data_IF_262215949923
#
_entry.id   IF_262215949923
#
_cell.length_a   1.000
_cell.length_b   1.000
_cell.length_c   1.000
_cell.angle_alpha   90.00
_cell.angle_beta   90.00
_cell.angle_gamma   90.00
#
_symmetry.space_group_name_H-M   'P 1'
#
loop_
_entity.id
_entity.type
_entity.pdbx_description
1 polymer ?
#
# COMPACT_ATOMS: atom_id res chain seq x y z
N UNK A 1 -0.10 18.49 -27.01
CA UNK A 1 -0.82 17.65 -25.41
C UNK A 1 -0.90 19.62 -25.34
N UNK A 2 -1.79 19.63 -24.36
CA UNK A 2 -2.25 21.07 -24.11
C UNK A 2 -1.18 21.30 -22.77
N UNK A 3 -0.86 20.24 -21.90
CA UNK A 3 -0.04 20.60 -20.71
C UNK A 3 1.78 20.30 -21.00
N UNK A 4 2.17 20.10 -22.32
CA UNK A 4 3.60 20.28 -22.54
C UNK A 4 4.04 21.41 -22.77
N UNK A 5 3.19 22.98 -23.35
CA UNK A 5 4.09 23.97 -23.24
C UNK A 5 4.02 24.54 -21.77
N UNK A 6 3.16 24.11 -21.14
CA UNK A 6 2.93 24.66 -19.55
C UNK A 6 4.03 24.56 -18.80
N UNK A 7 4.51 22.82 -18.96
CA UNK A 7 5.91 22.15 -18.44
C UNK A 7 7.11 22.67 -19.31
N UNK A 8 7.15 22.68 -20.60
CA UNK A 8 8.52 23.44 -20.92
C UNK A 8 8.83 24.88 -20.84
N UNK A 9 7.51 25.96 -20.35
CA UNK A 9 7.79 26.95 -19.49
C UNK A 9 8.38 27.33 -18.28
N UNK A 10 8.29 26.35 -17.47
CA UNK A 10 8.25 25.89 -16.32
C UNK A 10 9.43 25.30 -15.78
N UNK A 11 9.62 24.68 -16.76
CA UNK A 11 11.36 23.51 -16.97
C UNK A 11 12.39 24.68 -17.33
N UNK A 12 11.91 25.73 -18.19
CA UNK A 12 12.99 26.93 -18.18
C UNK A 12 13.27 27.90 -16.77
N UNK A 13 12.46 27.86 -16.12
CA UNK A 13 12.50 28.48 -14.98
C UNK A 13 13.02 28.16 -13.42
N UNK A 14 12.87 26.34 -13.39
CA UNK A 14 13.17 25.87 -12.46
C UNK A 14 14.29 25.55 -12.34
N UNK A 15 15.50 25.17 -11.26
CA UNK A 15 16.48 24.77 -11.57
C UNK A 15 16.42 23.44 -11.51
N UNK A 16 17.29 22.66 -11.96
CA UNK A 16 17.04 21.08 -11.56
C UNK A 16 17.25 20.70 -10.44
N UNK A 17 17.79 21.44 -9.64
CA UNK A 17 18.05 21.12 -8.04
C UNK A 17 16.86 21.79 -7.57
N UNK A 18 16.09 22.92 -7.71
CA UNK A 18 15.09 23.21 -6.70
C UNK A 18 13.52 21.94 -7.36
N UNK A 19 13.43 21.26 -8.26
CA UNK A 19 12.88 20.28 -8.89
C UNK A 19 12.71 19.09 -8.26
N UNK A 20 13.96 18.64 -8.11
CA UNK A 20 14.50 17.44 -6.99
C UNK A 20 13.74 18.10 -5.84
N UNK A 21 14.20 19.18 -4.98
CA UNK A 21 13.67 19.56 -4.20
C UNK A 21 11.97 19.48 -3.89
N UNK A 22 11.59 19.76 -5.12
CA UNK A 22 10.14 19.62 -4.74
C UNK A 22 9.55 18.60 -4.97
N UNK A 23 9.94 17.62 -5.97
CA UNK A 23 9.31 16.56 -5.88
C UNK A 23 9.89 15.46 -4.78
N UNK A 24 10.76 15.85 -3.97
CA UNK A 24 11.26 14.96 -2.77
C UNK A 24 9.83 15.50 -1.82
N UNK A 25 9.66 16.66 -1.69
CA UNK A 25 8.57 17.31 -0.89
C UNK A 25 7.58 16.92 -0.67
N UNK A 26 6.82 16.77 -2.20
CA UNK A 26 5.89 15.77 -2.64
C UNK A 26 5.66 14.46 -2.53
N UNK A 27 7.11 13.86 -1.99
CA UNK A 27 7.04 12.37 -1.64
C UNK A 27 6.81 12.19 -0.19
N UNK A 28 7.50 13.23 0.63
CA UNK A 28 7.17 13.57 1.95
C UNK A 28 5.52 13.63 2.16
N UNK A 29 5.23 14.28 1.67
CA UNK A 29 3.36 15.05 1.77
C UNK A 29 2.75 13.27 0.96
N UNK A 30 3.34 12.95 0.11
CA UNK A 30 2.45 10.99 -0.07
C UNK A 30 2.52 10.31 1.27
N UNK A 31 4.11 10.28 1.65
CA UNK A 31 4.31 9.14 2.67
C UNK A 31 3.79 10.27 4.05
N UNK A 32 3.09 11.05 4.34
CA UNK A 32 2.04 11.41 5.36
C UNK A 32 0.81 11.09 5.17
N UNK A 33 0.54 11.37 4.31
CA UNK A 33 -1.12 11.07 3.84
C UNK A 33 -1.27 9.45 3.88
N UNK A 34 -0.47 8.74 3.06
CA UNK A 34 -0.29 7.18 3.58
C UNK A 34 0.09 6.90 4.76
N UNK A 35 0.73 7.60 5.85
CA UNK A 35 0.56 7.43 7.13
C UNK A 35 -0.82 7.50 8.18
N UNK A 36 -1.33 8.90 7.42
CA UNK A 36 -2.36 9.11 8.49
C UNK A 36 -3.66 8.34 7.77
N UNK A 37 -3.65 7.73 5.94
CA UNK A 37 -4.38 6.44 5.89
C UNK A 37 -4.57 5.76 6.90
N UNK A 38 -3.15 5.08 7.15
CA UNK A 38 -2.97 3.94 7.73
C UNK A 38 -3.50 4.24 8.95
N UNK A 39 -3.17 5.04 9.76
CA UNK A 39 -3.34 5.22 11.39
C UNK A 39 -5.17 5.28 11.92
N UNK A 40 -5.68 5.62 10.43
CA UNK A 40 -7.07 5.89 10.77
C UNK A 40 -8.20 4.73 10.73
N UNK A 41 -7.52 3.83 9.49
CA UNK A 41 -7.94 2.85 9.47
C UNK A 41 -7.82 1.68 9.91
N UNK A 42 -6.46 1.08 10.50
CA UNK A 42 -6.21 0.48 11.70
C UNK A 42 -6.77 -0.09 12.72
N UNK A 43 -7.61 1.00 13.73
CA UNK A 43 -8.21 1.12 14.19
C UNK A 43 -9.39 0.38 14.16
N UNK A 44 -10.33 0.63 13.10
CA UNK A 44 -11.67 0.23 12.90
C UNK A 44 -11.22 -1.19 12.27
N UNK A 45 -10.32 -1.62 11.36
CA UNK A 45 -9.93 -2.85 10.91
C UNK A 45 -9.35 -3.68 11.88
N UNK A 46 -8.93 -3.52 13.06
CA UNK A 46 -8.52 -4.67 13.85
C UNK A 46 -10.08 -4.33 15.04
N UNK A 47 -10.47 -3.51 15.21
CA UNK A 47 -11.67 -3.86 15.95
C UNK A 47 -13.08 -4.71 15.06
N UNK A 48 -13.25 -4.73 13.77
CA UNK A 48 -13.90 -5.47 12.94
C UNK A 48 -12.97 -6.90 13.34
N UNK A 49 -11.91 -7.07 12.88
CA UNK A 49 -11.55 -8.26 12.36
C UNK A 49 -11.42 -9.05 14.02
N UNK A 50 -11.21 -8.08 15.42
CA UNK A 50 -11.56 -9.22 17.14
C UNK A 50 -13.19 -9.20 16.83
N UNK A 51 -14.28 -8.59 16.33
CA UNK A 51 -15.57 -9.08 16.68
C UNK A 51 -16.06 -10.60 15.34
N UNK A 52 -15.23 -10.03 14.49
CA UNK A 52 -15.42 -11.22 13.50
C UNK A 52 -15.00 -12.45 14.45
N UNK A 53 -13.88 -12.58 14.55
CA UNK A 53 -13.00 -13.43 15.19
C UNK A 53 -13.73 -14.58 16.36
N UNK A 54 -14.03 -13.82 17.44
CA UNK A 54 -14.97 -14.04 18.15
C UNK A 54 -16.61 -14.74 17.51
N UNK A 55 -16.82 -14.19 17.20
CA UNK A 55 -17.88 -14.93 15.75
C UNK A 55 -17.60 -16.17 15.15
N UNK A 56 -16.64 -16.09 14.81
CA UNK A 56 -16.90 -17.24 13.77
C UNK A 56 -15.76 -18.25 14.76
N UNK A 57 -15.45 -18.22 15.98
CA UNK A 57 -15.15 -19.15 16.91
C UNK A 57 -16.53 -19.54 17.36
N UNK A 58 -17.13 -18.87 17.77
CA UNK A 58 -18.68 -19.33 18.41
C UNK A 58 -19.48 -19.87 17.47
N UNK A 59 -19.58 -19.24 16.14
CA UNK A 59 -20.25 -20.04 15.34
C UNK A 59 -19.79 -21.63 14.59
N UNK A 60 -18.40 -21.72 15.01
CA UNK A 60 -18.19 -23.03 14.15
C UNK A 60 -18.05 -23.92 15.91
N UNK A 61 -18.14 -23.05 16.64
CA UNK A 61 -18.08 -24.12 17.92
C UNK A 61 -19.88 -24.62 17.97
N UNK A 62 -20.39 -23.83 17.83
CA UNK A 62 -21.96 -24.38 17.44
C UNK A 62 -22.71 -25.69 16.84
N UNK A 63 -21.40 -25.66 15.88
CA UNK A 63 -21.42 -26.98 15.02
C UNK A 63 -21.64 -28.19 15.69
N UNK A 64 -22.64 -28.56 15.85
CA UNK A 64 -22.84 -29.78 16.36
C UNK A 64 -22.69 -30.78 15.62
N UNK A 65 -21.35 -31.06 14.61
CA UNK A 65 -21.23 -31.83 13.53
C UNK A 65 -20.06 -32.47 13.38
N UNK A 66 -20.08 -34.27 13.74
CA UNK A 66 -19.04 -34.72 13.59
C UNK A 66 -18.75 -35.40 12.30
N UNK A 67 -17.73 -34.59 11.49
CA UNK A 67 -17.12 -35.15 10.32
C UNK A 67 -16.09 -36.60 10.14
N UNK A 68 -15.99 -36.96 9.33
CA UNK A 68 -15.09 -38.05 9.63
C UNK A 68 -13.61 -37.38 9.21
N UNK A 69 -13.52 -36.79 8.89
CA UNK A 69 -11.99 -36.17 8.37
C UNK A 69 -12.23 -34.84 9.17
N UNK A 70 -11.55 -35.08 10.28
CA UNK A 70 -11.83 -33.60 11.09
C UNK A 70 -10.92 -32.95 11.26
N UNK A 71 -9.80 -33.15 10.50
CA UNK A 71 -8.55 -31.82 9.97
C UNK A 71 -9.11 -31.54 8.22
N UNK A 72 -9.66 -32.09 7.51
CA UNK A 72 -10.14 -31.71 6.43
C UNK A 72 -11.58 -30.57 6.47
N UNK A 73 -12.42 -31.06 7.54
CA UNK A 73 -13.62 -30.21 7.70
C UNK A 73 -13.26 -28.97 8.22
N UNK A 74 -12.21 -28.99 9.22
CA UNK A 74 -12.20 -27.50 10.15
C UNK A 74 -11.40 -26.81 9.27
N UNK A 75 -10.11 -27.07 8.12
CA UNK A 75 -9.55 -26.58 7.16
C UNK A 75 -10.69 -25.37 6.15
N UNK A 76 -11.75 -26.29 5.57
CA UNK A 76 -12.87 -26.25 4.60
C UNK A 76 -13.34 -25.11 5.57
N UNK A 77 -14.05 -24.87 7.33
CA UNK A 77 -14.79 -24.10 7.88
C UNK A 77 -14.02 -23.32 8.03
N UNK A 78 -12.94 -22.82 8.32
CA UNK A 78 -11.73 -21.58 8.32
C UNK A 78 -12.14 -20.90 7.16
N UNK A 79 -11.30 -21.33 6.04
CA UNK A 79 -11.50 -20.80 4.76
C UNK A 79 -13.13 -20.75 4.32
N UNK A 80 -13.83 -21.26 4.32
CA UNK A 80 -15.47 -20.53 4.47
C UNK A 80 -15.45 -18.97 4.91
N UNK A 81 -14.95 -19.47 6.32
CA UNK A 81 -15.26 -18.06 7.25
C UNK A 81 -14.15 -17.01 6.78
N UNK A 82 -12.97 -17.11 6.40
CA UNK A 82 -11.89 -16.34 5.38
C UNK A 82 -12.81 -15.77 4.85
N UNK A 83 -13.06 -15.90 3.96
CA UNK A 83 -14.14 -15.68 2.48
C UNK A 83 -15.04 -15.12 3.01
N UNK A 84 -16.04 -15.35 3.93
CA UNK A 84 -16.93 -14.65 4.62
C UNK A 84 -17.08 -13.38 5.36
N UNK A 85 -15.59 -13.20 5.76
CA UNK A 85 -15.16 -11.71 6.40
C UNK A 85 -15.50 -10.83 5.53
N UNK A 86 -15.06 -10.59 4.22
CA UNK A 86 -14.99 -9.69 3.60
C UNK A 86 -16.22 -9.43 2.93
N UNK A 87 -17.57 -10.25 2.57
CA UNK A 87 -18.59 -10.38 1.90
C UNK A 87 -19.69 -9.61 3.07
N UNK A 88 -19.28 -9.53 4.51
CA UNK A 88 -19.86 -9.12 5.86
C UNK A 88 -19.83 -7.96 5.78
N UNK A 89 -18.51 -7.53 6.29
CA UNK A 89 -18.12 -6.21 5.85
C UNK A 89 -18.66 -5.53 4.48
N UNK A 90 -18.77 -6.02 3.62
CA UNK A 90 -19.43 -5.50 2.34
C UNK A 90 -20.68 -4.72 2.62
N UNK A 91 -21.84 -5.88 3.30
CA UNK A 91 -23.24 -6.21 3.17
C UNK A 91 -23.33 -7.08 1.81
N UNK A 92 -22.80 -7.85 1.58
CA UNK A 92 -22.96 -8.61 0.41
C UNK A 92 -23.51 -9.96 0.24
N UNK A 93 -24.88 -9.56 0.76
CA UNK A 93 -25.53 -10.80 0.46
C UNK A 93 -25.80 -11.81 0.10
N UNK A 94 -26.02 -11.41 -1.40
CA UNK A 94 -25.31 -12.50 -2.80
C UNK A 94 -24.77 -12.98 -2.60
N UNK A 95 -23.36 -12.61 -2.16
CA UNK A 95 -22.35 -13.28 -2.28
C UNK A 95 -22.23 -14.38 -1.41
N UNK A 96 -22.80 -13.49 -0.04
CA UNK A 96 -22.68 -15.03 1.37
C UNK A 96 -23.57 -15.87 0.65
N UNK A 97 -24.79 -16.02 0.10
CA UNK A 97 -25.39 -16.71 -0.35
C UNK A 97 -24.86 -17.89 -1.39
N UNK A 98 -24.14 -17.14 -2.51
CA UNK A 98 -23.32 -17.82 -3.36
C UNK A 98 -22.01 -18.43 -2.86
N UNK A 99 -21.38 -18.09 -1.65
CA UNK A 99 -20.67 -18.61 -1.04
C UNK A 99 -20.33 -20.11 -0.68
N UNK A 100 -19.67 -20.86 -0.88
CA UNK A 100 -19.98 -22.79 -0.73
C UNK A 100 -18.54 -22.97 -0.13
N UNK A 101 -18.86 -24.17 0.93
CA UNK A 101 -17.71 -24.90 1.53
C UNK A 101 -17.17 -25.15 0.73
N UNK A 102 -15.65 -25.23 0.61
CA UNK A 102 -15.02 -26.38 -0.62
C UNK A 102 -14.38 -27.32 0.30
N UNK A 103 -14.59 -28.19 -0.30
CA UNK A 103 -13.88 -29.46 0.62
C UNK A 103 -13.40 -30.41 -0.64
N UNK A 104 -11.82 -30.85 -0.19
CA UNK A 104 -11.28 -31.90 -1.19
C UNK A 104 -11.22 -33.32 -0.82
N UNK A 105 -11.93 -33.89 -1.32
CA UNK A 105 -11.99 -35.48 -0.93
C UNK A 105 -12.74 -35.80 -0.10
N UNK A 106 -14.43 -35.47 -0.23
CA UNK A 106 -15.57 -35.80 0.45
C UNK A 106 -16.18 -36.92 0.58
N UNK A 107 -16.88 -37.24 1.69
CA UNK A 107 -17.37 -38.61 1.44
C UNK A 107 -18.71 -38.31 1.19
N UNK A 108 -19.64 -38.98 0.44
CA UNK A 108 -21.42 -38.57 -0.09
C UNK A 108 -22.24 -38.24 1.53
N UNK A 109 -21.82 -38.56 2.39
CA UNK A 109 -22.16 -38.50 4.42
C UNK A 109 -22.07 -37.25 4.20
N UNK A 110 -20.48 -36.63 4.21
CA UNK A 110 -20.27 -35.32 4.55
C UNK A 110 -20.58 -34.08 4.03
N UNK A 111 -21.43 -34.66 2.71
CA UNK A 111 -21.54 -33.69 1.71
C UNK A 111 -23.40 -33.03 2.44
N UNK A 112 -23.94 -33.76 2.80
CA UNK A 112 -25.47 -33.39 3.39
C UNK A 112 -24.85 -32.57 4.76
N UNK A 113 -23.84 -33.07 5.60
CA UNK A 113 -23.73 -32.08 6.75
C UNK A 113 -23.05 -31.08 6.21
N UNK A 114 -21.98 -30.62 5.47
CA UNK A 114 -21.31 -29.47 4.78
C UNK A 114 -22.56 -28.29 4.12
N UNK A 115 -23.90 -28.90 3.94
CA UNK A 115 -24.74 -28.36 3.41
C UNK A 115 -25.46 -27.95 4.61
N UNK A 116 -26.17 -28.90 5.40
CA UNK A 116 -26.39 -27.96 6.94
C UNK A 116 -25.89 -27.11 7.66
N UNK A 117 -24.14 -27.00 8.18
CA UNK A 117 -23.23 -26.52 8.36
C UNK A 117 -23.21 -24.68 7.25
N UNK A 118 -23.26 -25.08 6.35
CA UNK A 118 -23.38 -24.40 5.31
C UNK A 118 -24.69 -23.02 5.99
N UNK A 119 -26.04 -23.88 6.15
CA UNK A 119 -27.01 -22.76 6.42
C UNK A 119 -27.30 -22.56 7.33
N UNK A 120 -26.55 -22.86 8.56
CA UNK A 120 -26.18 -22.30 10.34
C UNK A 120 -25.34 -21.45 10.06
N UNK A 121 -24.12 -21.20 9.39
CA UNK A 121 -23.19 -20.86 9.21
C UNK A 121 -23.33 -19.57 8.64
N UNK A 122 -24.37 -19.74 7.49
CA UNK A 122 -25.06 -18.35 6.85
C UNK A 122 -26.05 -17.60 7.73
N UNK A 123 -26.73 -18.35 7.98
CA UNK A 123 -27.89 -17.19 9.64
C UNK A 123 -27.48 -16.62 10.84
N UNK A 124 -26.09 -17.61 11.35
CA UNK A 124 -25.07 -16.81 12.13
C UNK A 124 -24.34 -15.26 11.61
N UNK A 125 -24.03 -15.47 10.17
CA UNK A 125 -23.45 -14.90 9.59
C UNK A 125 -24.27 -13.28 9.32
N UNK A 126 -25.38 -13.52 9.15
CA UNK A 126 -26.54 -12.65 9.00
C UNK A 126 -26.71 -11.76 10.35
N UNK A 127 -26.96 -12.77 11.35
CA UNK A 127 -26.99 -12.18 12.84
C UNK A 127 -26.08 -11.38 13.65
N UNK A 128 -24.49 -11.65 13.05
CA UNK A 128 -23.46 -10.86 13.30
C UNK A 128 -23.68 -9.60 12.52
N UNK A 129 -23.80 -9.54 11.47
CA UNK A 129 -23.95 -8.19 10.15
C UNK A 129 -24.97 -7.43 11.27
N UNK A 130 -26.08 -7.78 11.50
CA UNK A 130 -26.91 -6.85 13.05
C UNK A 130 -27.10 -6.50 13.90
N UNK A 131 -25.93 -7.42 14.52
CA UNK A 131 -25.62 -7.10 15.88
C UNK A 131 -24.28 -6.02 15.83
N UNK A 132 -23.59 -5.87 14.87
CA UNK A 132 -22.09 -5.61 14.36
C UNK A 132 -22.51 -4.08 13.69
N UNK A 133 -23.79 -3.80 13.28
CA UNK A 133 -23.99 -2.77 12.24
C UNK A 133 -23.24 -1.33 12.26
N UNK A 134 -23.21 -0.75 13.54
CA UNK A 134 -21.90 0.53 14.12
C UNK A 134 -20.67 0.09 13.56
N UNK A 135 -19.76 -1.32 14.10
CA UNK A 135 -18.54 -1.56 13.96
C UNK A 135 -18.70 -1.62 12.21
N UNK A 136 -19.50 -2.25 11.68
CA UNK A 136 -19.49 -2.49 10.29
C UNK A 136 -19.39 -1.04 9.42
N UNK A 137 -19.86 -0.20 9.96
CA UNK A 137 -20.53 1.08 9.27
C UNK A 137 -19.26 2.00 9.42
N UNK A 138 -18.93 2.20 10.42
CA UNK A 138 -17.71 3.03 11.00
C UNK A 138 -16.52 2.83 9.99
N UNK A 139 -16.28 1.27 9.85
CA UNK A 139 -14.88 0.73 9.14
C UNK A 139 -15.34 0.68 7.68
N UNK A 140 -16.20 0.83 7.03
CA UNK A 140 -16.47 0.63 5.66
C UNK A 140 -16.00 2.25 5.08
N UNK A 141 -16.74 3.05 6.21
CA UNK A 141 -16.61 4.87 6.01
C UNK A 141 -15.31 5.17 5.99
N UNK A 142 -15.00 4.52 6.75
CA UNK A 142 -13.17 4.58 6.60
C UNK A 142 -12.18 4.40 5.81
N UNK A 143 -12.90 3.08 5.45
CA UNK A 143 -12.01 2.53 3.90
C UNK A 143 -12.65 2.70 2.70
N UNK A 144 -13.31 3.95 2.59
CA UNK A 144 -14.28 4.79 1.53
C UNK A 144 -13.16 5.73 1.38
N UNK A 145 -13.11 6.30 2.92
CA UNK A 145 -12.08 7.49 2.81
C UNK A 145 -10.86 7.23 2.64
N UNK A 146 -10.21 6.39 2.86
CA UNK A 146 -8.83 5.55 2.40
C UNK A 146 -8.90 5.23 1.30
N UNK A 147 -9.76 4.76 0.05
CA UNK A 147 -9.82 4.16 -1.12
C UNK A 147 -9.80 5.78 -2.21
N UNK A 148 -10.47 6.52 -1.63
CA UNK A 148 -10.16 7.85 -2.37
C UNK A 148 -9.09 8.76 -1.91
N UNK A 149 -8.12 8.71 -1.00
CA UNK A 149 -6.86 9.31 -0.66
C UNK A 149 -6.01 8.72 -1.49
N UNK A 150 -5.92 7.28 -1.65
CA UNK A 150 -5.16 6.32 -2.52
C UNK A 150 -5.06 6.56 -3.73
N UNK A 151 -6.30 6.61 -4.51
CA UNK A 151 -6.30 6.79 -5.83
C UNK A 151 -6.03 8.51 -6.43
N UNK A 152 -6.28 9.18 -5.40
CA UNK A 152 -5.70 10.62 -5.30
C UNK A 152 -4.05 10.70 -4.76
N UNK A 153 -3.60 9.81 -4.40
CA UNK A 153 -2.05 9.59 -4.23
C UNK A 153 -1.46 8.81 -5.34
N UNK A 154 -2.05 7.84 -6.06
CA UNK A 154 -2.26 7.08 -7.36
C UNK A 154 -1.48 7.97 -8.36
N UNK A 155 -2.16 8.86 -8.45
CA UNK A 155 -2.62 10.50 -9.51
C UNK A 155 -1.17 11.02 -9.63
N UNK A 156 -1.24 11.32 -8.08
CA UNK A 156 0.41 12.34 -7.80
C UNK A 156 1.32 11.93 -8.11
N UNK A 157 1.86 10.04 -7.49
CA UNK A 157 2.87 9.80 -7.54
C UNK A 157 3.11 9.46 -9.04
N UNK A 158 1.96 8.70 -9.91
CA UNK A 158 2.56 8.55 -11.12
C UNK A 158 2.87 10.15 -11.58
N UNK A 159 2.84 11.36 -11.60
CA UNK A 159 2.99 12.24 -12.37
C UNK A 159 4.30 13.22 -11.75
N UNK A 160 4.58 12.81 -10.57
CA UNK A 160 5.92 13.29 -9.85
C UNK A 160 7.14 12.31 -10.29
N UNK A 161 6.59 11.05 -10.83
CA UNK A 161 7.71 9.72 -10.61
C UNK A 161 8.35 10.17 -12.17
N UNK A 162 7.83 10.33 -13.07
CA UNK A 162 8.51 10.28 -14.76
C UNK A 162 9.03 12.12 -14.53
N UNK A 163 8.74 12.74 -13.36
CA UNK A 163 9.22 14.11 -13.32
C UNK A 163 10.59 14.06 -13.08
N UNK A 164 10.50 13.24 -11.66
CA UNK A 164 12.12 12.87 -10.47
C UNK A 164 13.16 12.24 -11.41
N UNK A 165 13.02 11.29 -12.46
CA UNK A 165 13.48 10.30 -13.34
C UNK A 165 14.08 10.69 -14.71
N UNK A 166 13.65 11.54 -14.74
CA UNK A 166 14.24 12.65 -15.89
C UNK A 166 14.97 14.14 -15.62
N UNK A 167 14.90 14.39 -13.96
CA UNK A 167 15.20 15.50 -13.63
C UNK A 167 16.61 15.24 -12.86
N UNK A 168 16.72 14.00 -12.36
CA UNK A 168 17.65 13.11 -11.79
C UNK A 168 19.02 12.65 -12.49
N UNK A 169 18.60 12.59 -14.13
CA UNK A 169 19.75 12.05 -14.82
C UNK A 169 20.33 13.05 -15.32
N UNK A 170 19.16 13.98 -15.38
CA UNK A 170 20.12 15.54 -15.65
C UNK A 170 20.72 16.49 -15.06
N UNK A 171 20.26 16.01 -13.71
CA UNK A 171 20.86 16.59 -12.75
C UNK A 171 22.34 15.86 -12.63
N UNK A 172 22.25 14.56 -12.35
CA UNK A 172 23.60 14.08 -12.60
C UNK A 172 24.27 14.14 -13.61
N UNK A 173 23.94 14.26 -14.93
CA UNK A 173 24.66 14.44 -16.21
C UNK A 173 25.53 15.79 -16.21
N UNK A 174 24.95 16.63 -15.26
CA UNK A 174 25.94 18.12 -15.01
C UNK A 174 27.10 18.02 -14.21
N UNK A 175 26.95 17.13 -13.44
CA UNK A 175 27.95 17.20 -12.65
C UNK A 175 29.11 16.51 -12.91
N UNK A 176 28.85 15.33 -13.34
CA UNK A 176 29.91 14.09 -13.78
C UNK A 176 30.80 14.69 -14.76
N UNK A 177 32.23 14.08 -14.89
CA UNK A 177 33.08 14.70 -16.16
C UNK A 177 32.78 14.10 -17.59
N UNK A 178 33.11 14.40 -18.55
CA UNK A 178 32.76 14.14 -20.14
C UNK A 178 33.60 13.13 -20.56
N UNK A 179 34.96 12.67 -19.79
CA UNK A 179 35.91 11.71 -20.30
C UNK A 179 35.68 10.28 -19.66
N UNK A 180 34.84 10.46 -18.43
CA UNK A 180 34.16 8.92 -17.52
C UNK A 180 32.39 9.11 -17.73
N UNK A 181 32.12 9.66 -18.32
CA UNK A 181 30.40 9.69 -18.12
C UNK A 181 29.95 8.19 -18.04
N UNK A 182 30.48 7.46 -18.94
CA UNK A 182 29.56 6.36 -18.64
C UNK A 182 30.23 5.39 -17.53
N UNK A 183 31.41 5.38 -16.99
CA UNK A 183 31.58 5.12 -15.89
C UNK A 183 30.71 5.63 -14.39
N UNK A 184 30.49 6.17 -14.47
CA UNK A 184 29.67 7.58 -14.02
C UNK A 184 27.81 6.89 -13.83
N UNK A 185 27.74 6.90 -14.96
CA UNK A 185 26.46 6.48 -15.20
C UNK A 185 25.92 5.26 -14.77
N UNK A 186 27.14 4.11 -14.76
CA UNK A 186 27.29 3.10 -14.84
C UNK A 186 26.80 2.53 -13.55
N UNK A 187 27.66 3.46 -12.46
CA UNK A 187 27.62 3.70 -10.88
C UNK A 187 25.92 3.84 -10.64
N UNK A 188 25.53 5.57 -11.04
CA UNK A 188 23.78 5.73 -10.78
C UNK A 188 23.21 4.56 -11.02
N UNK A 189 23.22 3.82 -12.09
CA UNK A 189 22.30 2.74 -12.20
C UNK A 189 22.34 1.60 -11.32
N UNK A 190 23.71 1.08 -10.84
CA UNK A 190 22.99 0.36 -10.12
C UNK A 190 22.92 0.53 -8.68
N UNK A 191 22.89 1.96 -8.01
CA UNK A 191 22.65 2.34 -7.15
C UNK A 191 20.97 2.06 -7.11
N UNK A 192 20.38 2.72 -8.32
CA UNK A 192 18.76 2.77 -8.69
C UNK A 192 18.24 1.41 -8.56
N UNK A 193 18.94 0.55 -8.97
CA UNK A 193 18.69 -0.68 -8.81
C UNK A 193 18.73 -1.77 -7.14
N UNK A 194 19.66 -0.72 -6.52
CA UNK A 194 19.87 -1.49 -5.16
C UNK A 194 18.44 -0.63 -4.80
N UNK A 195 18.22 0.77 -4.39
CA UNK A 195 17.18 1.27 -3.93
C UNK A 195 15.72 0.70 -4.25
N UNK A 196 15.60 0.09 -5.35
CA UNK A 196 14.45 -0.19 -5.68
C UNK A 196 14.28 -1.60 -5.07
N UNK A 197 15.16 -2.67 -4.59
CA UNK A 197 15.34 -3.66 -3.42
C UNK A 197 15.31 -3.33 -1.82
N UNK A 198 15.93 -2.36 -1.60
CA UNK A 198 16.21 -1.53 0.24
C UNK A 198 14.69 -1.33 -0.09
N UNK A 199 14.19 -0.64 -0.63
CA UNK A 199 13.20 0.36 -0.28
C UNK A 199 11.78 -0.63 0.21
N UNK A 200 11.40 -1.58 -0.80
CA UNK A 200 10.43 -2.43 -0.54
C UNK A 200 10.71 -3.41 0.83
N UNK A 201 11.98 -3.83 0.72
CA UNK A 201 12.62 -4.58 1.83
C UNK A 201 12.46 -4.08 3.31
N UNK A 202 12.84 -3.15 3.63
CA UNK A 202 13.03 -1.71 4.60
C UNK A 202 11.49 -1.68 5.10
N UNK A 203 10.45 -1.41 4.09
CA UNK A 203 8.90 -1.35 4.10
C UNK A 203 8.53 -2.28 4.82
N UNK A 204 8.82 -3.66 4.29
CA UNK A 204 8.19 -5.15 4.55
C UNK A 204 8.68 -5.49 5.95
N UNK A 205 9.77 -4.99 6.12
CA UNK A 205 10.50 -5.71 7.47
C UNK A 205 10.17 -5.19 8.40
N UNK A 206 9.94 -3.38 8.62
CA UNK A 206 9.19 -2.52 9.43
C UNK A 206 7.57 -3.05 9.84
N UNK A 207 6.87 -3.07 8.91
CA UNK A 207 5.57 -3.50 9.18
C UNK A 207 5.39 -4.91 9.19
N UNK A 208 6.23 -5.72 8.75
CA UNK A 208 6.04 -7.06 9.47
C UNK A 208 6.78 -7.14 11.35
N UNK A 209 7.71 -6.36 11.48
CA UNK A 209 7.78 -6.11 13.12
C UNK A 209 6.83 -5.46 13.68
N UNK A 210 6.09 -4.68 13.32
CA UNK A 210 5.54 -3.72 14.02
C UNK A 210 3.69 -4.28 13.75
N UNK A 211 3.66 -4.86 12.56
CA UNK A 211 2.17 -5.54 12.59
C UNK A 211 1.49 -4.11 11.94
N UNK A 212 1.65 -2.86 11.80
CA UNK A 212 1.46 -2.00 11.42
C UNK A 212 1.82 -1.37 10.24
N UNK A 213 0.70 -1.15 9.04
CA UNK A 213 1.11 -0.80 7.80
C UNK A 213 1.64 0.54 7.81
N UNK A 214 1.18 1.16 8.57
CA UNK A 214 1.18 2.90 9.02
C UNK A 214 2.70 3.20 9.49
N UNK A 215 3.31 2.27 10.20
CA UNK A 215 4.54 2.59 10.70
C UNK A 215 6.10 2.24 9.64
N UNK A 216 5.36 1.28 8.93
CA UNK A 216 6.20 0.88 7.65
C UNK A 216 6.30 2.38 6.64
N UNK A 217 5.38 3.12 6.49
CA UNK A 217 4.93 4.62 5.65
C UNK A 217 5.92 5.45 6.36
N UNK A 218 5.70 5.03 7.80
CA UNK A 218 6.75 6.31 8.22
C UNK A 218 8.22 6.17 8.77
N UNK A 219 8.61 4.90 7.96
CA UNK A 219 10.13 4.60 7.69
C UNK A 219 10.67 5.25 6.32
N UNK A 220 9.53 5.45 5.71
CA UNK A 220 10.33 5.46 4.00
C UNK A 220 10.04 7.00 4.09
N UNK A 221 8.87 7.75 4.84
CA UNK A 221 8.63 9.30 5.37
C UNK A 221 10.18 9.58 5.78
N UNK A 222 11.00 9.54 6.62
CA UNK A 222 12.25 9.30 7.32
C UNK A 222 13.28 8.99 6.39
N UNK A 223 13.38 8.24 5.35
CA UNK A 223 14.23 8.15 4.25
C UNK A 223 13.98 9.68 2.92
N UNK A 224 13.22 10.03 3.30
CA UNK A 224 12.89 11.63 1.93
C UNK A 224 13.17 12.18 2.59
N UNK A 225 13.06 12.76 4.01
CA UNK A 225 13.50 13.60 4.93
C UNK A 225 15.05 13.68 5.15
N UNK A 226 15.84 12.16 4.92
CA UNK A 226 17.02 12.00 5.07
C UNK A 226 17.82 12.58 3.56
N UNK A 227 17.03 12.15 2.32
CA UNK A 227 17.55 12.30 1.57
C UNK A 227 17.33 13.67 1.17
N UNK A 228 15.98 14.58 1.30
CA UNK A 228 16.01 15.78 1.57
C UNK A 228 17.30 16.98 2.03
N UNK A 229 17.26 16.43 3.01
CA UNK A 229 18.25 17.33 3.88
C UNK A 229 19.82 17.08 3.30
N UNK A 230 20.08 15.71 3.07
CA UNK A 230 21.56 15.66 2.17
C UNK A 230 21.09 16.67 0.65
N UNK A 231 20.20 16.48 0.05
CA UNK A 231 20.57 17.18 -1.17
C UNK A 231 20.31 18.64 -0.87
N UNK A 232 19.79 18.84 0.45
CA UNK A 232 20.24 20.57 0.52
C UNK A 232 20.87 21.27 1.19
N UNK A 233 22.02 20.38 1.89
CA UNK A 233 22.98 20.58 2.37
C UNK A 233 24.52 20.21 1.06
N UNK A 234 23.90 20.10 -0.16
CA UNK A 234 24.93 19.74 -1.44
C UNK A 234 24.85 21.14 -2.31
N UNK A 235 24.34 21.97 -1.49
CA UNK A 235 24.16 23.98 -2.09
C UNK A 235 25.60 24.11 -3.10
N UNK A 236 26.71 23.88 -2.58
CA UNK A 236 28.11 24.57 -2.97
C UNK A 236 28.56 24.05 -4.34
N UNK A 237 28.36 22.73 -4.95
CA UNK A 237 29.08 22.70 -5.54
C UNK A 237 28.41 22.74 -7.57
N UNK A 238 27.30 22.91 -7.02
CA UNK A 238 26.58 23.14 -8.61
C UNK A 238 26.73 24.55 -9.24
N UNK A 239 26.26 25.72 -7.83
CA UNK A 239 26.08 27.02 -8.20
C UNK A 239 27.38 27.41 -8.71
N UNK A 240 28.56 26.92 -8.07
CA UNK A 240 30.09 27.10 -8.80
C UNK A 240 30.04 26.45 -10.05
N UNK A 241 29.06 25.34 -10.50
CA UNK A 241 29.38 25.03 -12.09
C UNK A 241 28.42 25.45 -13.06
N UNK A 242 27.24 25.71 -12.42
CA UNK A 242 26.63 26.76 -12.86
C UNK A 242 26.65 28.28 -13.67
N UNK A 243 27.45 28.74 -12.68
CA UNK A 243 28.22 30.13 -12.85
C UNK A 243 29.35 29.98 -13.51
N UNK A 244 29.88 28.84 -13.37
CA UNK A 244 31.53 28.20 -14.34
C UNK A 244 31.12 28.13 -15.64
N UNK A 245 29.96 27.48 -16.03
CA UNK A 245 29.23 27.73 -17.49
C UNK A 245 28.79 28.70 -18.09
N UNK A 246 28.25 29.86 -17.16
CA UNK A 246 27.62 30.86 -17.85
C UNK A 246 28.68 32.20 -17.87
N UNK A 247 29.55 32.24 -17.33
CA UNK A 247 30.89 32.71 -17.68
C UNK A 247 31.63 32.03 -18.96
N UNK A 248 31.70 31.01 -19.51
CA UNK A 248 32.39 30.23 -20.48
C UNK A 248 31.66 30.51 -22.01
N UNK A 249 29.68 30.87 -21.73
CA UNK A 249 28.99 31.01 -22.75
C UNK A 249 28.75 32.63 -22.77
N UNK A 250 29.20 33.80 -21.53
CA UNK A 250 29.19 35.35 -21.65
C UNK A 250 30.37 35.63 -22.61
#
# INVERSE_FOLDING_TARGET
MPCSILFAKVAQKISTRKALMAAIAVYMFICFVGFIMGYTLEPHQDGYNAAYESHSEKAISELDFSFENASASKTALSTYMQKSRSLLRDENAEGLQKLDITWENITDSDKALATQAKEKLYSANIAFVSENDSVIKEYRDAQRFSTMLFWAMAILVGTVQGGIQATSRSYYGKLIPKERSNEFFGFFDIFGKFASVIGPLLYSFIAGLTGRSSIGTLCLLALFIAGFVILWGAKKPLEELEQSRRKQYS
#
